data_IF_543413955082
#
_entry.id   IF_543413955082
#
_cell.length_a   1.000
_cell.length_b   1.000
_cell.length_c   1.000
_cell.angle_alpha   90.00
_cell.angle_beta   90.00
_cell.angle_gamma   90.00
#
_symmetry.space_group_name_H-M   'P 1'
#
loop_
_entity.id
_entity.type
_entity.pdbx_description
1 polymer ?
#
# COMPACT_ATOMS: atom_id res chain seq x y z
N UNK A 1 23.42 21.21 6.75
CA UNK A 1 22.41 21.37 5.41
C UNK A 1 21.51 20.15 5.64
N UNK A 2 20.01 21.26 5.88
CA UNK A 2 18.98 20.19 6.83
C UNK A 2 18.18 19.60 5.95
N UNK A 3 18.25 18.48 6.01
CA UNK A 3 16.96 17.76 4.85
C UNK A 3 15.88 17.88 5.96
N UNK A 4 14.61 18.40 5.35
CA UNK A 4 13.37 18.45 5.80
C UNK A 4 12.65 17.19 5.49
N UNK A 5 11.84 16.49 6.54
CA UNK A 5 10.72 15.21 6.15
C UNK A 5 9.92 15.43 5.53
N UNK A 6 9.57 14.70 4.42
CA UNK A 6 8.18 14.94 3.62
C UNK A 6 7.05 14.18 4.33
N UNK A 7 5.93 14.86 4.57
CA UNK A 7 4.96 14.92 4.96
C UNK A 7 4.33 13.92 4.16
N UNK A 8 2.95 12.87 4.74
CA UNK A 8 2.22 12.70 3.79
C UNK A 8 1.20 13.67 3.77
N UNK A 9 0.68 13.47 2.31
CA UNK A 9 0.08 14.23 1.33
C UNK A 9 -1.45 13.60 1.74
N UNK A 10 -2.09 14.27 2.41
CA UNK A 10 -3.71 14.02 3.07
C UNK A 10 -4.33 14.04 1.68
N UNK A 11 -5.67 12.87 1.26
CA UNK A 11 -6.44 13.53 0.27
C UNK A 11 -7.83 13.50 1.13
N UNK A 12 -8.38 14.32 1.18
CA UNK A 12 -9.66 14.58 1.67
C UNK A 12 -10.60 14.91 0.63
N UNK A 13 -11.34 13.15 0.94
CA UNK A 13 -13.17 12.70 0.57
C UNK A 13 -13.94 12.80 1.50
N UNK A 14 -14.43 14.51 1.17
CA UNK A 14 -15.85 14.74 2.22
C UNK A 14 -16.81 13.70 1.82
N UNK A 15 -17.81 13.70 3.13
CA UNK A 15 -18.67 12.75 3.18
C UNK A 15 -19.92 14.02 2.53
N UNK A 16 -21.11 13.45 1.78
CA UNK A 16 -21.93 14.13 1.04
C UNK A 16 -22.74 14.07 2.43
N UNK A 17 -23.21 15.27 2.45
CA UNK A 17 -24.65 15.92 3.50
C UNK A 17 -25.72 15.33 3.19
N UNK A 18 -26.67 14.76 4.94
CA UNK A 18 -28.44 15.35 4.53
C UNK A 18 -28.45 13.37 4.53
N UNK A 19 -28.90 13.22 5.90
CA UNK A 19 -29.75 13.53 6.78
C UNK A 19 -30.07 13.27 8.11
N UNK A 20 -29.62 13.86 9.14
CA UNK A 20 -30.12 13.85 10.50
C UNK A 20 -31.42 14.75 11.36
N UNK A 21 -32.63 13.58 11.01
CA UNK A 21 -33.47 14.34 11.84
C UNK A 21 -34.18 12.96 12.54
N UNK A 22 -33.99 14.22 14.00
CA UNK A 22 -34.75 12.63 15.22
C UNK A 22 -33.72 12.13 16.20
N UNK A 23 -32.69 12.77 16.49
CA UNK A 23 -32.20 11.81 18.28
C UNK A 23 -31.77 13.22 19.25
N UNK A 24 -33.25 13.19 19.50
CA UNK A 24 -33.06 14.02 21.10
C UNK A 24 -32.13 14.38 21.76
N UNK A 25 -30.93 15.14 21.38
CA UNK A 25 -29.67 15.66 21.85
C UNK A 25 -30.25 15.44 23.71
N UNK A 26 -29.91 15.45 24.68
CA UNK A 26 -30.00 15.42 26.05
C UNK A 26 -28.99 14.94 27.08
N UNK A 27 -28.36 15.86 27.11
CA UNK A 27 -27.46 16.12 28.41
C UNK A 27 -26.55 15.26 28.60
N UNK A 28 -24.88 16.20 28.33
CA UNK A 28 -24.36 16.57 29.67
C UNK A 28 -23.60 15.98 30.55
N UNK A 29 -22.64 15.10 30.16
CA UNK A 29 -20.76 14.23 30.71
C UNK A 29 -19.94 14.93 30.90
N UNK A 30 -19.19 16.27 31.38
CA UNK A 30 -18.39 16.63 31.60
C UNK A 30 -17.60 15.98 33.31
N UNK A 31 -17.33 14.66 32.43
CA UNK A 31 -16.56 13.73 34.05
C UNK A 31 -15.18 13.09 33.30
N UNK A 32 -14.13 13.76 33.61
CA UNK A 32 -13.04 12.92 33.64
C UNK A 32 -12.88 11.89 32.64
N UNK A 33 -12.09 12.03 31.28
CA UNK A 33 -11.76 11.53 30.57
C UNK A 33 -11.97 9.84 30.74
N UNK A 34 -12.87 8.99 31.21
CA UNK A 34 -12.98 7.81 31.22
C UNK A 34 -11.93 6.78 30.63
N UNK A 35 -11.08 6.56 31.04
CA UNK A 35 -9.55 5.70 30.27
C UNK A 35 -10.62 4.74 28.97
N UNK A 36 -10.18 5.50 27.89
CA UNK A 36 -10.86 4.66 26.68
C UNK A 36 -10.14 3.60 26.17
N UNK A 37 -10.16 2.45 25.78
CA UNK A 37 -9.53 1.36 24.84
C UNK A 37 -8.74 2.19 23.92
N UNK A 38 -6.89 1.53 24.43
CA UNK A 38 -6.20 2.33 23.77
C UNK A 38 -5.67 1.61 22.66
N UNK A 39 -6.56 0.40 22.34
CA UNK A 39 -6.04 -0.32 21.40
C UNK A 39 -7.15 -1.28 21.19
N UNK A 40 -7.49 -1.60 19.78
CA UNK A 40 -8.43 -2.95 19.67
C UNK A 40 -8.13 -3.86 17.70
N UNK A 41 -7.86 -5.06 17.75
CA UNK A 41 -8.15 -5.27 16.68
C UNK A 41 -9.08 -6.16 15.71
N UNK A 42 -10.10 -6.05 16.79
CA UNK A 42 -11.27 -6.40 16.81
C UNK A 42 -11.89 -6.60 15.20
N UNK A 43 -12.03 -5.65 14.58
CA UNK A 43 -12.48 -5.60 13.11
C UNK A 43 -11.76 -4.96 11.91
N UNK A 44 -10.15 -5.48 12.46
CA UNK A 44 -9.26 -5.31 11.34
C UNK A 44 -9.62 -6.79 10.39
N UNK A 45 -9.26 -8.02 10.44
CA UNK A 45 -9.67 -8.83 9.52
C UNK A 45 -11.17 -8.90 8.93
N UNK A 46 -11.77 -8.61 9.59
CA UNK A 46 -13.21 -7.83 8.72
C UNK A 46 -13.22 -7.36 7.63
N UNK A 47 -12.33 -6.04 8.06
CA UNK A 47 -11.95 -5.04 6.68
C UNK A 47 -11.38 -5.85 5.89
N UNK A 48 -10.22 -6.33 6.31
CA UNK A 48 -9.10 -6.43 4.84
C UNK A 48 -9.39 -7.93 4.18
N UNK A 49 -10.99 -8.86 4.73
CA UNK A 49 -11.53 -9.55 4.05
C UNK A 49 -12.94 -9.02 3.24
N UNK A 50 -13.04 -7.81 3.36
CA UNK A 50 -14.23 -7.41 2.74
C UNK A 50 -14.05 -7.25 0.87
N UNK A 51 -12.36 -6.84 1.05
CA UNK A 51 -12.31 -6.70 -0.24
C UNK A 51 -10.93 -7.65 -0.71
N UNK A 52 -10.93 -8.56 0.41
CA UNK A 52 -10.08 -10.14 -0.55
C UNK A 52 -8.37 -9.32 0.07
N UNK A 53 -7.55 -10.29 0.69
CA UNK A 53 -6.20 -10.18 0.83
C UNK A 53 -6.05 -10.96 -0.63
N UNK A 54 -5.53 -10.19 -1.13
CA UNK A 54 -5.00 -10.05 -3.00
C UNK A 54 -3.56 -10.78 -2.72
N UNK A 55 -3.07 -12.02 -3.40
CA UNK A 55 -2.04 -12.65 -3.58
C UNK A 55 -1.13 -11.88 -4.87
N UNK A 56 -0.03 -11.33 -4.91
CA UNK A 56 0.83 -10.46 -5.39
C UNK A 56 0.73 -11.81 -7.31
N UNK A 57 0.53 -11.27 -8.34
CA UNK A 57 0.54 -11.72 -9.47
C UNK A 57 2.08 -12.09 -10.01
N UNK A 58 2.05 -13.73 -9.98
CA UNK A 58 3.36 -14.55 -10.73
C UNK A 58 3.49 -13.77 -12.44
N UNK A 59 4.33 -13.30 -12.93
CA UNK A 59 4.93 -13.18 -13.94
C UNK A 59 5.85 -14.14 -14.45
N UNK A 60 5.53 -14.62 -15.58
CA UNK A 60 6.77 -15.49 -16.71
C UNK A 60 8.08 -14.98 -16.24
N UNK A 61 8.64 -13.35 -16.15
CA UNK A 61 9.72 -13.05 -16.21
C UNK A 61 9.44 -12.39 -14.57
N UNK A 62 10.41 -12.21 -13.54
CA UNK A 62 10.75 -11.56 -12.38
C UNK A 62 11.27 -10.59 -12.53
N UNK A 63 11.14 -9.45 -11.67
CA UNK A 63 12.27 -8.21 -11.94
C UNK A 63 13.45 -8.33 -10.96
N UNK A 64 14.50 -7.94 -12.10
CA UNK A 64 15.87 -8.05 -12.46
C UNK A 64 16.75 -6.68 -10.92
N UNK A 65 15.51 -6.34 -10.71
CA UNK A 65 15.94 -5.16 -9.42
C UNK A 65 17.02 -5.84 -8.70
N UNK A 66 17.66 -5.59 -8.03
CA UNK A 66 18.49 -6.10 -6.70
C UNK A 66 19.83 -7.30 -7.27
N UNK A 67 19.57 -7.60 -8.15
CA UNK A 67 20.54 -8.60 -8.61
C UNK A 67 22.09 -7.96 -9.06
N UNK A 68 22.97 -8.89 -8.54
CA UNK A 68 24.48 -8.52 -8.81
C UNK A 68 24.29 -7.80 -10.09
N UNK A 69 25.31 -6.66 -9.97
CA UNK A 69 25.75 -6.25 -11.22
C UNK A 69 26.36 -6.68 -12.56
N UNK A 70 27.33 -7.96 -11.88
CA UNK A 70 28.53 -8.21 -12.76
C UNK A 70 27.14 -9.63 -13.58
N UNK A 71 26.40 -10.29 -12.88
CA UNK A 71 25.39 -11.13 -13.67
C UNK A 71 24.67 -10.43 -14.61
N UNK A 72 24.51 -9.37 -14.24
CA UNK A 72 23.43 -8.40 -15.57
C UNK A 72 24.15 -7.70 -16.48
N UNK A 73 25.92 -7.58 -15.81
CA UNK A 73 26.59 -7.25 -17.58
C UNK A 73 26.88 -8.32 -18.19
N UNK A 74 27.46 -9.52 -17.55
CA UNK A 74 26.93 -10.82 -18.44
C UNK A 74 25.81 -11.19 -19.41
N UNK A 75 24.60 -11.32 -18.43
CA UNK A 75 23.58 -11.86 -18.90
C UNK A 75 23.01 -10.79 -20.62
N UNK A 76 23.73 -9.53 -20.35
CA UNK A 76 23.37 -8.60 -21.20
C UNK A 76 24.36 -9.04 -22.79
N UNK A 77 25.45 -9.45 -22.44
CA UNK A 77 26.29 -10.02 -23.75
C UNK A 77 25.84 -11.25 -24.29
N UNK A 78 25.63 -11.67 -23.31
CA UNK A 78 24.80 -12.95 -23.75
C UNK A 78 23.68 -13.39 -24.63
N UNK A 79 22.71 -12.30 -24.20
CA UNK A 79 21.43 -12.16 -25.28
C UNK A 79 22.16 -11.34 -26.25
N UNK A 80 22.91 -10.56 -26.56
CA UNK A 80 23.20 -10.10 -27.23
C UNK A 80 23.74 -10.84 -28.46
N UNK A 81 24.66 -11.41 -28.15
CA UNK A 81 25.14 -12.28 -29.10
C UNK A 81 24.74 -13.94 -29.76
N UNK A 82 23.43 -14.17 -28.88
CA UNK A 82 22.45 -15.05 -28.82
C UNK A 82 21.80 -15.01 -29.88
N UNK A 83 21.17 -13.76 -29.91
CA UNK A 83 20.11 -12.83 -30.73
C UNK A 83 20.70 -13.21 -32.63
N UNK A 84 21.70 -12.71 -32.61
CA UNK A 84 22.61 -12.48 -33.74
C UNK A 84 22.92 -13.91 -34.24
N UNK A 85 23.22 -14.89 -33.62
CA UNK A 85 23.37 -16.18 -33.70
C UNK A 85 22.36 -17.13 -34.23
N UNK A 86 20.89 -16.85 -34.02
CA UNK A 86 19.56 -16.94 -34.28
C UNK A 86 19.31 -16.38 -35.75
N UNK A 87 19.73 -15.26 -35.84
CA UNK A 87 19.25 -14.75 -37.22
C UNK A 87 20.11 -15.44 -38.43
N UNK A 88 20.82 -15.73 -38.13
CA UNK A 88 22.17 -16.61 -38.95
C UNK A 88 21.69 -17.54 -39.64
N UNK A 89 20.78 -18.31 -38.82
CA UNK A 89 20.11 -19.84 -39.06
C UNK A 89 18.84 -20.33 -39.96
#
# INVERSE_FOLDING_TARGET
>A
MCFAPLGPKGGSLAPPSLNCESCSCSRGQLLSMAKSKNHTAHNQSYKAHKNGIKKPKKHKYHSLKGMDPKFLRNQRYAKKHNAVAKESS
#
